data_IF_297271579186
#
_entry.id   IF_297271579186
#
_cell.length_a   1.000
_cell.length_b   1.000
_cell.length_c   1.000
_cell.angle_alpha   90.00
_cell.angle_beta   90.00
_cell.angle_gamma   90.00
#
_symmetry.space_group_name_H-M   'P 1'
#
loop_
_entity.id
_entity.type
_entity.pdbx_description
1 polymer ?
#
# COMPACT_ATOMS: atom_id res chain seq x y z
N UNK A 1 -2.36 -20.59 10.74
CA UNK A 1 -1.04 -19.41 10.04
C UNK A 1 -1.94 -18.28 9.40
N UNK A 2 -2.00 -17.21 9.42
CA UNK A 2 -2.85 -16.18 8.13
C UNK A 2 -1.86 -15.84 7.38
N UNK A 3 -2.13 -16.70 6.28
CA UNK A 3 -1.46 -16.34 5.09
C UNK A 3 -1.10 -14.76 4.37
N UNK A 4 0.56 -13.98 4.44
CA UNK A 4 0.64 -12.78 3.49
C UNK A 4 0.13 -13.11 2.14
N UNK A 5 -0.79 -11.90 2.05
CA UNK A 5 -1.47 -11.88 0.59
C UNK A 5 -0.83 -10.04 0.15
N UNK A 6 -1.17 -10.28 -1.00
CA UNK A 6 -0.79 -8.32 -1.79
C UNK A 6 -1.85 -7.87 -2.21
N UNK A 7 -2.28 -6.58 -1.70
CA UNK A 7 -3.21 -6.15 -1.56
C UNK A 7 -2.66 -4.82 -2.33
N UNK A 8 -3.50 -4.70 -3.62
CA UNK A 8 -3.95 -3.35 -4.71
C UNK A 8 -4.34 -2.11 -3.71
N UNK A 9 -3.70 -1.10 -3.42
CA UNK A 9 -4.82 0.28 -2.88
C UNK A 9 -4.72 1.42 -3.75
N UNK A 10 -5.57 1.81 -4.27
CA UNK A 10 -5.70 3.16 -4.61
C UNK A 10 -6.73 4.20 -3.96
N UNK A 11 -5.98 5.70 -4.02
CA UNK A 11 -6.79 6.75 -3.48
C UNK A 11 -6.58 7.80 -4.30
N UNK A 12 -6.67 8.77 -3.15
CA UNK A 12 -6.37 10.21 -3.60
C UNK A 12 -5.91 10.88 -1.77
N UNK A 13 -4.43 11.40 -1.99
CA UNK A 13 -3.30 12.43 -0.87
C UNK A 13 -4.17 13.66 -1.13
N UNK A 14 -3.62 14.63 -0.13
CA UNK A 14 -3.71 15.85 0.05
C UNK A 14 -1.85 16.25 0.25
N UNK A 15 -1.39 16.73 -0.54
CA UNK A 15 0.08 17.41 -0.63
C UNK A 15 0.33 18.85 -0.70
N UNK A 16 1.09 19.04 0.67
CA UNK A 16 1.08 20.44 0.51
C UNK A 16 0.39 21.44 1.34
N UNK A 17 -0.47 20.51 2.60
CA UNK A 17 -1.26 21.01 3.17
C UNK A 17 -1.03 22.80 3.61
N UNK A 18 -0.27 22.98 4.12
CA UNK A 18 0.43 24.25 4.60
C UNK A 18 0.74 25.17 3.31
N UNK A 19 1.21 25.10 1.96
CA UNK A 19 1.12 26.54 1.03
C UNK A 19 0.93 26.15 -0.08
N UNK A 20 0.10 24.74 -0.54
CA UNK A 20 -0.47 24.38 -2.11
C UNK A 20 -1.11 22.86 -2.37
N UNK A 21 -2.49 23.44 -1.36
CA UNK A 21 -3.00 22.06 -1.04
C UNK A 21 -3.30 21.51 -2.49
N UNK A 22 -2.79 20.04 -2.99
CA UNK A 22 -3.10 19.71 -3.92
C UNK A 22 -3.71 18.20 -3.95
N UNK A 23 -4.38 17.84 -3.94
CA UNK A 23 -5.16 16.16 -4.24
C UNK A 23 -4.48 15.31 -5.58
N UNK A 24 -3.59 14.75 -4.93
CA UNK A 24 -3.02 13.52 -5.81
C UNK A 24 -3.54 11.86 -5.51
N UNK A 25 -3.42 11.10 -6.66
CA UNK A 25 -3.92 9.94 -6.97
C UNK A 25 -2.45 9.25 -6.57
N UNK A 26 -2.60 8.42 -5.61
CA UNK A 26 -1.94 7.44 -5.27
C UNK A 26 -2.42 5.60 -5.10
N UNK A 27 -1.33 5.18 -5.65
CA UNK A 27 -1.86 3.35 -6.17
C UNK A 27 -0.12 3.08 -5.44
N UNK A 28 -0.79 1.66 -4.49
CA UNK A 28 0.18 1.22 -3.97
C UNK A 28 0.18 -0.30 -3.78
N UNK A 29 0.94 -1.29 -4.04
CA UNK A 29 1.25 -2.21 -3.84
C UNK A 29 1.57 -2.65 -2.10
N UNK A 30 0.88 -3.40 -1.08
CA UNK A 30 1.52 -3.39 0.28
C UNK A 30 1.01 -5.37 0.28
N UNK A 31 2.11 -5.69 1.32
CA UNK A 31 1.52 -7.11 1.73
C UNK A 31 1.54 -7.20 3.04
N UNK A 32 0.20 -7.69 3.24
CA UNK A 32 -0.78 -7.73 4.47
C UNK A 32 -1.37 -8.80 4.98
N UNK A 33 -1.71 -9.18 6.53
CA UNK A 33 -2.73 -11.04 6.52
C UNK A 33 -4.18 -10.16 6.26
N UNK A 34 -4.09 -8.72 6.20
CA UNK A 34 -6.16 -8.97 6.17
C UNK A 34 -6.05 -7.15 5.43
N UNK A 35 -7.21 -6.86 4.99
CA UNK A 35 -7.49 -5.56 4.37
C UNK A 35 -7.26 -4.44 5.74
N UNK A 36 -7.58 -4.61 6.84
CA UNK A 36 -7.73 -3.84 7.65
C UNK A 36 -5.97 -3.63 8.06
N UNK A 37 -4.73 -4.52 8.00
CA UNK A 37 -3.55 -4.37 7.80
C UNK A 37 -2.79 -3.54 6.71
N UNK A 38 -3.53 -3.66 5.59
CA UNK A 38 -2.95 -2.73 4.35
C UNK A 38 -3.42 -1.59 4.48
N UNK A 39 -4.87 -1.08 5.12
CA UNK A 39 -4.88 0.13 5.52
C UNK A 39 -3.77 0.63 6.37
N UNK A 40 -3.59 0.18 7.40
CA UNK A 40 -2.75 0.69 8.40
C UNK A 40 -1.26 1.00 8.12
N UNK A 41 -0.71 0.24 7.27
CA UNK A 41 0.45 0.00 6.31
C UNK A 41 0.97 1.30 5.45
N UNK A 42 -0.70 1.87 4.45
CA UNK A 42 -0.57 2.37 3.43
C UNK A 42 -0.72 3.94 4.02
N UNK A 43 -1.62 4.45 5.64
CA UNK A 43 -1.36 5.45 6.47
C UNK A 43 0.10 5.69 6.89
N UNK A 44 0.63 4.55 7.22
CA UNK A 44 2.14 4.59 7.78
C UNK A 44 3.04 5.02 6.86
N UNK A 45 2.87 4.68 5.67
CA UNK A 45 3.72 4.71 4.92
C UNK A 45 3.52 6.20 3.67
N UNK A 46 2.40 6.94 3.89
CA UNK A 46 1.96 7.95 2.97
C UNK A 46 2.29 8.86 4.13
N UNK A 47 1.84 8.79 5.91
CA UNK A 47 2.53 9.45 6.67
C UNK A 47 4.02 9.88 6.60
N UNK A 48 4.95 8.44 6.80
CA UNK A 48 6.29 9.03 7.17
C UNK A 48 7.00 9.44 5.52
N UNK A 49 6.45 9.20 4.33
CA UNK A 49 7.24 9.48 3.08
C UNK A 49 6.48 11.08 2.61
N UNK A 50 5.43 11.48 2.85
CA UNK A 50 5.37 12.38 2.51
C UNK A 50 4.48 13.56 3.25
N UNK A 51 4.88 13.11 4.70
CA UNK A 51 4.47 14.20 5.30
C UNK A 51 2.55 14.13 5.69
N UNK A 52 2.13 13.44 5.56
CA UNK A 52 0.45 13.44 5.20
C UNK A 52 -0.22 13.00 6.49
N UNK A 53 -0.92 13.91 7.12
CA UNK A 53 -2.21 13.50 8.56
C UNK A 53 -2.97 12.46 7.62
N UNK A 54 -3.51 11.30 8.46
CA UNK A 54 -4.22 10.12 7.99
C UNK A 54 -5.78 10.91 7.18
N UNK A 55 -6.09 11.83 8.00
CA UNK A 55 -7.62 12.54 7.33
C UNK A 55 -7.26 12.92 6.02
N UNK A 56 -6.24 13.64 5.74
CA UNK A 56 -5.76 13.95 4.40
C UNK A 56 -5.30 12.77 3.09
N UNK A 57 -5.70 11.75 3.56
CA UNK A 57 -5.62 10.34 2.77
C UNK A 57 -6.94 9.51 2.60
N UNK A 58 -7.97 9.67 1.42
CA UNK A 58 -8.73 8.89 1.11
C UNK A 58 -8.76 7.25 0.43
N UNK A 59 -8.98 6.67 0.62
CA UNK A 59 -8.99 4.95 0.35
C UNK A 59 -9.95 4.97 -0.81
N UNK A 60 -9.74 5.29 -1.97
CA UNK A 60 -10.98 4.37 -3.12
C UNK A 60 -11.44 3.31 -3.09
N UNK A 61 -10.40 2.53 -2.93
CA UNK A 61 -9.99 0.96 -3.29
C UNK A 61 -8.99 -0.12 -2.48
N UNK A 62 -9.69 -0.64 -2.15
CA UNK A 62 -8.24 -1.94 -1.61
C UNK A 62 -9.25 -3.30 -2.67
N UNK A 63 -8.44 -4.04 -3.10
CA UNK A 63 -8.39 -5.26 -3.47
C UNK A 63 -6.90 -6.25 -3.41
N UNK A 64 -7.28 -7.90 -2.87
CA UNK A 64 -6.53 -8.75 -2.94
C UNK A 64 -6.29 -8.90 -4.86
N UNK A 65 -4.88 -8.92 -4.58
CA UNK A 65 -3.89 -9.07 -6.03
C UNK A 65 -3.17 -10.75 -5.77
N UNK A 66 -3.32 -11.38 -6.62
CA UNK A 66 -2.53 -12.63 -6.76
C UNK A 66 -0.97 -11.98 -7.24
N UNK A 67 0.15 -12.71 -7.32
CA UNK A 67 1.89 -12.27 -6.92
C UNK A 67 1.80 -12.22 -8.44
N UNK A 68 1.11 -12.65 -9.48
CA UNK A 68 1.32 -12.95 -10.84
C UNK A 68 1.17 -11.32 -11.52
N UNK A 69 -0.38 -10.48 -11.10
CA UNK A 69 -0.86 -9.27 -11.06
C UNK A 69 0.57 -8.24 -10.93
N UNK A 70 1.02 -8.80 -9.77
CA UNK A 70 1.61 -7.61 -9.16
C UNK A 70 2.38 -6.61 -10.00
N UNK A 71 2.04 -5.74 -10.65
CA UNK A 71 2.87 -4.92 -11.33
C UNK A 71 4.34 -4.67 -10.79
N UNK A 72 4.42 -4.39 -10.17
CA UNK A 72 5.59 -3.82 -8.94
C UNK A 72 6.58 -4.76 -8.96
N UNK A 73 7.90 -4.55 -9.84
CA UNK A 73 8.80 -5.76 -10.09
C UNK A 73 9.65 -5.84 -8.28
N UNK A 74 9.43 -4.61 -7.45
CA UNK A 74 10.33 -4.72 -6.11
C UNK A 74 9.25 -5.95 -5.14
N UNK A 75 8.20 -5.49 -4.68
CA UNK A 75 7.04 -6.35 -4.42
C UNK A 75 7.10 -7.86 -4.74
N UNK A 76 7.35 -7.81 -6.24
CA UNK A 76 6.79 -9.20 -6.59
C UNK A 76 8.45 -9.78 -5.93
N UNK A 77 9.82 -9.59 -6.62
CA UNK A 77 10.61 -10.34 -5.85
C UNK A 77 10.89 -10.44 -4.59
N UNK A 78 10.45 -10.02 -3.13
CA UNK A 78 10.32 -9.81 -2.34
C UNK A 78 9.27 -10.94 -1.80
N UNK A 79 8.16 -11.59 -2.43
CA UNK A 79 7.35 -12.06 -2.21
C UNK A 79 7.77 -13.61 -2.90
N UNK A 80 8.73 -13.54 -3.71
CA UNK A 80 9.34 -14.99 -4.16
C UNK A 80 10.28 -15.11 -3.17
N UNK A 81 11.12 -14.24 -2.74
CA UNK A 81 12.05 -14.71 -1.54
C UNK A 81 11.70 -15.52 -0.38
N UNK A 82 10.10 -14.92 0.21
CA UNK A 82 9.83 -15.48 1.10
C UNK A 82 9.41 -17.10 0.66
N UNK A 83 9.18 -17.65 -0.43
CA UNK A 83 8.49 -19.00 -0.47
C UNK A 83 10.44 -19.80 -0.88
N UNK A 84 11.14 -18.94 -1.22
CA UNK A 84 12.34 -19.54 -1.26
C UNK A 84 12.81 -20.39 0.51
N UNK A 85 12.47 -19.81 1.30
CA UNK A 85 12.97 -19.59 2.82
C UNK A 85 12.02 -20.83 3.76
N UNK A 86 11.32 -21.65 2.92
CA UNK A 86 10.27 -22.68 4.01
C UNK A 86 10.23 -23.79 2.89
N UNK A 87 11.22 -23.97 2.17
CA UNK A 87 11.86 -25.25 1.51
C UNK A 87 12.84 -25.93 2.03
#
# INVERSE_FOLDING_TARGET
MEEVKNYYVRGIMLVGESKYPVWQKFEKYVRALNEKQAIEIIYSVLGSNHKIKRYNIKIQEIKEVPLDEVADKKVRDLAKLEKIILE
#
